data_IF_044110209440
#
_entry.id   IF_044110209440
#
_cell.length_a   1.000
_cell.length_b   1.000
_cell.length_c   1.000
_cell.angle_alpha   90.00
_cell.angle_beta   90.00
_cell.angle_gamma   90.00
#
_symmetry.space_group_name_H-M   'P 1'
#
loop_
_entity.id
_entity.type
_entity.pdbx_description
1 polymer ?
#
# COMPACT_ATOMS: atom_id res chain seq x y z
N UNK A 1 1.93 -7.76 -8.09
CA UNK A 1 1.98 -9.26 -8.02
C UNK A 1 2.99 -9.69 -8.99
N UNK A 2 3.52 -11.23 -8.26
CA UNK A 2 4.37 -11.51 -8.97
C UNK A 2 4.78 -11.42 -10.56
N UNK A 3 5.83 -11.96 -10.77
CA UNK A 3 5.93 -11.80 -12.56
C UNK A 3 6.06 -13.43 -12.77
N UNK A 4 5.35 -13.91 -13.51
CA UNK A 4 5.14 -15.42 -13.71
C UNK A 4 6.68 -15.75 -14.55
N UNK A 5 6.71 -14.91 -14.98
CA UNK A 5 7.96 -15.28 -16.11
C UNK A 5 9.48 -15.39 -15.14
N UNK A 6 9.39 -14.39 -13.79
CA UNK A 6 10.10 -14.55 -12.51
C UNK A 6 10.37 -15.97 -11.77
N UNK A 7 8.85 -16.71 -12.15
CA UNK A 7 8.39 -17.74 -11.29
C UNK A 7 9.28 -18.93 -11.46
N UNK A 8 8.80 -18.60 -13.38
CA UNK A 8 9.23 -19.73 -13.90
C UNK A 8 10.86 -19.86 -14.49
N UNK A 9 11.39 -18.60 -14.74
CA UNK A 9 13.09 -18.49 -15.05
C UNK A 9 13.92 -18.74 -14.21
N UNK A 10 13.64 -18.21 -12.84
CA UNK A 10 14.51 -17.75 -11.62
C UNK A 10 13.91 -18.97 -10.44
N UNK A 11 13.04 -19.85 -10.92
CA UNK A 11 12.74 -20.32 -9.74
C UNK A 11 12.73 -20.64 -8.40
N UNK A 12 14.07 -20.92 -8.33
CA UNK A 12 14.91 -20.88 -6.66
C UNK A 12 15.14 -20.03 -5.96
N UNK A 13 15.06 -18.50 -6.65
CA UNK A 13 15.68 -17.76 -6.11
C UNK A 13 14.19 -16.94 -5.74
N UNK A 14 12.73 -17.40 -6.32
CA UNK A 14 11.56 -16.65 -5.90
C UNK A 14 11.41 -17.83 -4.66
N UNK A 15 11.55 -19.02 -4.26
CA UNK A 15 11.40 -19.73 -3.52
C UNK A 15 11.79 -19.12 -2.35
N UNK A 16 13.10 -18.98 -2.40
CA UNK A 16 13.87 -18.09 -1.04
C UNK A 16 13.53 -16.94 -0.83
N UNK A 17 13.19 -15.82 -1.58
CA UNK A 17 12.58 -14.71 -1.54
C UNK A 17 11.29 -14.58 -0.87
N UNK A 18 10.46 -15.43 -1.10
CA UNK A 18 8.74 -15.80 -0.61
C UNK A 18 9.00 -16.91 0.91
N UNK A 19 10.14 -17.55 0.86
CA UNK A 19 10.52 -18.24 1.91
C UNK A 19 10.74 -17.36 3.02
N UNK A 20 11.11 -16.43 2.51
CA UNK A 20 11.80 -15.03 3.36
C UNK A 20 10.56 -14.13 4.30
N UNK A 21 9.55 -14.31 3.11
CA UNK A 21 8.51 -13.84 3.58
C UNK A 21 7.30 -14.79 3.92
N UNK A 22 7.92 -15.78 4.82
CA UNK A 22 7.17 -16.64 5.44
C UNK A 22 6.08 -17.62 4.31
N UNK A 23 6.27 -17.60 3.28
CA UNK A 23 6.07 -18.61 2.38
C UNK A 23 6.03 -19.93 2.20
N UNK A 24 5.89 -21.12 2.68
CA UNK A 24 6.22 -22.46 2.44
C UNK A 24 6.19 -22.61 0.81
N UNK A 25 7.03 -23.49 0.88
CA UNK A 25 7.63 -23.58 -0.44
C UNK A 25 6.71 -24.45 -1.72
N UNK A 26 6.17 -25.43 -0.47
CA UNK A 26 4.82 -26.07 -1.25
C UNK A 26 3.78 -25.39 -2.53
N UNK A 27 3.37 -23.90 -1.32
CA UNK A 27 2.80 -22.80 -2.42
C UNK A 27 3.24 -22.19 -3.57
N UNK A 28 4.54 -22.16 -3.77
CA UNK A 28 5.24 -21.61 -4.93
C UNK A 28 5.60 -22.49 -6.08
N UNK A 29 5.81 -24.20 -5.32
CA UNK A 29 5.71 -25.33 -6.37
C UNK A 29 4.12 -25.50 -6.87
N UNK A 30 3.19 -25.43 -6.30
CA UNK A 30 1.53 -25.26 -6.59
C UNK A 30 1.66 -24.36 -7.93
N UNK A 31 1.79 -23.11 -8.06
CA UNK A 31 1.89 -21.86 -8.66
C UNK A 31 3.04 -21.89 -9.52
N UNK A 32 3.62 -22.91 -9.40
CA UNK A 32 4.37 -22.77 -11.23
C UNK A 32 3.55 -24.30 -11.79
N UNK A 33 3.53 -25.38 -11.12
CA UNK A 33 2.97 -26.40 -11.75
C UNK A 33 1.52 -25.73 -12.53
N UNK A 34 0.82 -25.25 -11.83
CA UNK A 34 -0.48 -24.24 -12.33
C UNK A 34 -0.20 -23.58 -13.66
N UNK A 35 0.72 -22.80 -13.81
CA UNK A 35 1.18 -22.29 -14.57
C UNK A 35 1.57 -23.05 -16.20
N UNK A 36 2.43 -24.35 -15.56
CA UNK A 36 2.69 -24.98 -16.78
C UNK A 36 1.49 -25.36 -16.92
N UNK A 37 0.74 -25.93 -16.54
CA UNK A 37 -0.61 -26.54 -17.01
C UNK A 37 -1.46 -25.85 -17.86
N UNK A 38 -1.65 -24.31 -17.25
CA UNK A 38 -2.26 -23.57 -17.86
C UNK A 38 -1.37 -23.19 -19.28
N UNK A 39 -0.60 -23.09 -19.70
CA UNK A 39 0.39 -22.96 -20.48
C UNK A 39 0.25 -24.14 -21.88
N UNK A 40 -0.18 -25.40 -21.52
CA UNK A 40 -0.48 -26.79 -21.78
C UNK A 40 -1.40 -26.55 -22.14
N UNK A 41 -3.10 -26.14 -21.41
CA UNK A 41 -3.89 -25.84 -22.13
C UNK A 41 -4.29 -24.72 -23.13
N UNK A 42 -3.90 -23.87 -22.82
CA UNK A 42 -3.55 -22.69 -23.73
C UNK A 42 -3.09 -23.47 -25.16
N UNK A 43 -2.34 -24.32 -25.07
CA UNK A 43 -1.83 -24.45 -26.48
C UNK A 43 -2.60 -25.40 -27.08
N UNK A 44 -3.07 -26.68 -26.29
CA UNK A 44 -4.09 -27.32 -26.75
C UNK A 44 -5.01 -26.84 -27.66
N UNK A 45 -5.80 -26.10 -26.47
CA UNK A 45 -7.13 -24.78 -27.12
C UNK A 45 -6.37 -24.31 -28.32
N UNK A 46 -5.55 -23.71 -28.32
CA UNK A 46 -5.59 -23.00 -29.98
C UNK A 46 -5.23 -24.20 -31.18
N UNK A 47 -4.29 -25.38 -30.79
CA UNK A 47 -4.43 -26.01 -31.78
C UNK A 47 -5.88 -26.93 -32.24
N UNK A 48 -6.60 -27.43 -31.42
CA UNK A 48 -7.94 -27.73 -30.83
C UNK A 48 -8.63 -26.52 -32.28
N UNK A 49 -8.62 -25.51 -31.83
CA UNK A 49 -9.57 -24.55 -32.99
C UNK A 49 -9.04 -24.04 -34.39
N UNK A 50 -7.60 -24.01 -34.12
CA UNK A 50 -6.98 -24.18 -35.76
C UNK A 50 -7.59 -25.21 -36.25
N UNK A 51 -7.66 -26.72 -35.43
CA UNK A 51 -8.27 -28.10 -36.83
C UNK A 51 -9.25 -28.07 -36.53
N UNK A 52 -10.48 -27.30 -35.52
CA UNK A 52 -11.70 -27.17 -36.40
C UNK A 52 -11.92 -26.12 -37.37
N UNK A 53 -11.10 -24.98 -37.35
CA UNK A 53 -11.44 -24.54 -38.51
C UNK A 53 -11.00 -25.05 -40.18
N UNK A 54 -9.91 -25.58 -39.83
CA UNK A 54 -9.37 -26.41 -41.01
C UNK A 54 -10.14 -27.51 -41.54
N UNK A 55 -11.01 -28.12 -40.67
CA UNK A 55 -11.89 -29.15 -40.66
C UNK A 55 -13.33 -28.16 -41.19
N UNK A 56 -13.18 -27.40 -40.64
CA UNK A 56 -15.00 -26.37 -41.42
C UNK A 56 -14.41 -26.42 -42.91
N UNK A 57 -13.28 -25.94 -43.58
CA UNK A 57 -13.26 -25.84 -44.71
C UNK A 57 -13.45 -27.06 -45.72
N UNK A 58 -13.10 -28.00 -44.98
CA UNK A 58 -12.64 -29.68 -45.67
C UNK A 58 -14.22 -30.17 -45.63
N UNK A 59 -15.03 -29.52 -44.54
CA UNK A 59 -16.69 -29.72 -44.94
C UNK A 59 -17.29 -29.24 -45.79
N UNK A 60 -16.70 -28.14 -46.08
CA UNK A 60 -17.42 -27.35 -47.12
C UNK A 60 -17.05 -27.21 -48.33
N UNK A 61 -15.66 -28.00 -49.09
CA UNK A 61 -15.41 -28.07 -49.84
C UNK A 61 -16.22 -29.13 -50.27
N UNK A 62 -16.11 -30.61 -49.57
CA UNK A 62 -17.05 -32.17 -49.43
C UNK A 62 -18.37 -31.25 -49.96
N UNK A 63 -19.05 -30.92 -49.46
CA UNK A 63 -20.32 -30.25 -49.40
C UNK A 63 -20.21 -29.62 -51.13
N UNK A 64 -19.73 -28.84 -51.40
CA UNK A 64 -19.00 -27.95 -52.70
C UNK A 64 -19.53 -28.79 -53.67
N UNK A 65 -17.84 -30.19 -53.75
CA UNK A 65 -18.32 -31.39 -54.38
C UNK A 65 -19.66 -31.98 -54.33
N UNK A 66 -20.46 -32.21 -53.45
CA UNK A 66 -21.58 -33.04 -53.83
C UNK A 66 -20.89 -34.19 -52.95
N UNK A 67 -19.70 -34.33 -52.41
CA UNK A 67 -19.53 -35.39 -51.80
C UNK A 67 -20.11 -36.27 -50.14
N UNK A 68 -19.91 -37.21 -49.60
CA UNK A 68 -20.18 -37.67 -48.37
C UNK A 68 -19.32 -37.16 -46.94
N UNK A 69 -20.15 -35.91 -46.73
CA UNK A 69 -19.14 -35.01 -45.25
C UNK A 69 -19.38 -35.67 -43.99
N UNK A 70 -20.30 -36.59 -43.91
CA UNK A 70 -21.11 -37.47 -42.84
C UNK A 70 -19.61 -37.68 -41.57
N UNK A 71 -18.53 -38.05 -42.32
CA UNK A 71 -17.44 -38.72 -41.08
C UNK A 71 -16.84 -37.26 -40.43
N UNK A 72 -16.63 -35.92 -41.20
CA UNK A 72 -15.80 -34.94 -40.99
C UNK A 72 -17.05 -33.82 -40.19
N UNK A 73 -18.43 -34.12 -40.31
CA UNK A 73 -19.06 -33.30 -39.79
C UNK A 73 -19.38 -34.43 -37.92
N UNK A 74 -19.31 -35.70 -38.25
CA UNK A 74 -19.55 -36.26 -36.48
C UNK A 74 -17.73 -35.67 -35.85
N UNK A 75 -16.40 -36.07 -36.59
CA UNK A 75 -15.44 -35.00 -35.93
C UNK A 75 -15.20 -34.06 -35.78
N UNK A 76 -15.92 -33.10 -36.37
CA UNK A 76 -16.58 -31.78 -35.82
C UNK A 76 -17.14 -31.84 -34.46
N UNK A 77 -18.18 -32.32 -34.10
CA UNK A 77 -18.57 -32.65 -33.20
C UNK A 77 -17.79 -33.00 -32.07
N UNK A 78 -17.27 -33.72 -32.51
CA UNK A 78 -16.12 -34.33 -31.08
C UNK A 78 -15.07 -33.00 -30.93
N UNK A 79 -14.89 -32.17 -31.47
CA UNK A 79 -13.79 -31.97 -31.56
C UNK A 79 -14.06 -30.38 -30.62
N UNK A 80 -15.56 -30.39 -31.18
CA UNK A 80 -16.34 -29.09 -30.34
C UNK A 80 -16.45 -29.59 -28.93
N UNK A 81 -16.78 -30.53 -28.68
CA UNK A 81 -16.89 -31.17 -27.24
C UNK A 81 -15.77 -30.84 -26.34
N UNK A 82 -14.65 -31.22 -27.19
CA UNK A 82 -13.04 -31.23 -26.64
C UNK A 82 -12.54 -29.63 -26.34
N UNK A 83 -13.00 -28.80 -27.76
CA UNK A 83 -12.98 -27.36 -26.85
C UNK A 83 -13.39 -26.82 -25.92
N UNK A 84 -14.44 -26.89 -25.67
CA UNK A 84 -15.19 -26.45 -24.62
C UNK A 84 -14.83 -27.80 -23.42
N UNK A 85 -14.50 -28.92 -23.38
CA UNK A 85 -13.82 -29.63 -21.94
C UNK A 85 -12.41 -28.60 -21.92
N UNK A 86 -11.03 -28.53 -22.52
CA UNK A 86 -9.90 -28.16 -22.64
C UNK A 86 -10.91 -26.42 -21.92
N UNK A 87 -11.68 -25.38 -22.82
CA UNK A 87 -11.55 -24.06 -22.35
C UNK A 87 -12.30 -24.09 -20.46
N UNK A 88 -12.86 -25.03 -20.28
CA UNK A 88 -13.19 -25.35 -18.77
C UNK A 88 -12.60 -25.69 -17.89
N UNK A 89 -11.37 -26.60 -18.56
CA UNK A 89 -10.15 -27.24 -17.61
C UNK A 89 -9.13 -25.33 -16.94
N UNK A 90 -9.57 -24.70 -18.38
CA UNK A 90 -8.39 -23.93 -18.26
C UNK A 90 -8.58 -22.76 -17.40
N UNK A 91 -10.17 -22.73 -17.65
CA UNK A 91 -10.43 -21.55 -16.73
C UNK A 91 -10.63 -22.25 -15.27
N UNK A 92 -11.11 -23.28 -14.53
CA UNK A 92 -10.61 -24.01 -13.16
C UNK A 92 -9.12 -23.74 -12.81
N UNK A 93 -8.40 -23.55 -13.88
CA UNK A 93 -6.34 -23.29 -13.46
C UNK A 93 -6.59 -22.02 -13.21
N UNK A 94 -6.90 -21.05 -14.09
CA UNK A 94 -6.97 -19.43 -14.09
C UNK A 94 -7.39 -19.30 -12.70
N UNK A 95 -8.76 -19.66 -12.58
CA UNK A 95 -8.72 -19.38 -10.72
C UNK A 95 -8.03 -19.77 -9.76
N UNK A 96 -7.46 -20.87 -10.00
CA UNK A 96 -6.51 -21.47 -9.03
C UNK A 96 -5.47 -20.49 -8.87
N UNK A 97 -4.74 -20.51 -10.10
CA UNK A 97 -3.46 -19.63 -9.87
C UNK A 97 -3.48 -17.99 -9.77
N UNK A 98 -4.69 -17.79 -10.03
CA UNK A 98 -5.43 -16.39 -9.47
C UNK A 98 -5.36 -16.61 -7.80
N UNK A 99 -6.10 -17.32 -7.65
CA UNK A 99 -6.38 -17.37 -6.08
C UNK A 99 -4.55 -17.58 -5.11
N UNK A 100 -4.01 -18.28 -5.51
CA UNK A 100 -2.64 -18.36 -5.07
C UNK A 100 -1.79 -16.80 -5.79
N UNK A 101 -1.31 -16.54 -6.54
CA UNK A 101 -0.61 -15.58 -7.27
C UNK A 101 -1.56 -14.00 -6.85
N UNK A 102 -2.62 -14.01 -6.40
CA UNK A 102 -3.25 -12.65 -5.57
C UNK A 102 -2.87 -12.76 -4.09
N UNK A 103 -2.45 -13.84 -3.75
CA UNK A 103 -2.26 -13.67 -2.07
C UNK A 103 -0.73 -14.19 -1.72
N UNK A 104 0.10 -13.85 -2.71
CA UNK A 104 1.91 -14.00 -2.53
C UNK A 104 2.29 -12.60 -1.97
N UNK A 105 2.47 -12.20 -1.39
CA UNK A 105 4.09 -10.64 -1.14
C UNK A 105 4.42 -10.59 -2.08
N UNK A 106 5.09 -9.37 -2.10
CA UNK A 106 6.03 -9.23 -3.09
C UNK A 106 7.61 -9.66 -2.49
N UNK A 107 8.45 -9.66 -3.71
CA UNK A 107 9.81 -10.65 -2.86
C UNK A 107 10.70 -9.06 -2.37
N UNK A 108 11.50 -9.11 -1.59
CA UNK A 108 12.67 -8.46 -0.47
C UNK A 108 13.32 -8.14 -2.11
N UNK A 109 13.69 -6.15 -1.57
CA UNK A 109 15.32 -6.46 -2.37
C UNK A 109 16.46 -7.05 -1.56
N UNK A 110 17.62 -6.87 -2.58
CA UNK A 110 18.48 -7.67 -2.16
C UNK A 110 19.40 -7.30 -0.90
N UNK A 111 19.28 -6.03 -0.47
CA UNK A 111 19.51 -5.61 0.72
C UNK A 111 18.36 -4.98 1.73
N UNK A 112 18.04 -5.78 1.80
CA UNK A 112 17.15 -5.69 3.00
C UNK A 112 17.09 -6.78 3.64
N UNK A 113 17.17 -6.58 5.14
CA UNK A 113 17.70 -7.70 6.09
C UNK A 113 17.16 -8.64 6.02
N UNK A 114 17.11 -10.27 6.40
CA UNK A 114 16.21 -11.49 6.59
C UNK A 114 16.00 -11.32 7.88
N UNK A 115 14.90 -11.16 8.65
CA UNK A 115 14.38 -11.57 9.92
C UNK A 115 12.72 -12.24 9.99
N UNK A 116 12.40 -12.70 10.72
CA UNK A 116 11.03 -13.29 11.42
C UNK A 116 9.94 -11.90 11.49
N UNK A 117 10.78 -11.09 12.50
CA UNK A 117 9.57 -9.86 12.96
C UNK A 117 10.25 -8.81 13.36
N UNK A 118 9.61 -7.67 13.84
CA UNK A 118 10.08 -6.20 14.38
C UNK A 118 11.52 -6.47 14.88
N UNK A 119 11.71 -7.70 15.06
CA UNK A 119 13.43 -7.43 16.51
C UNK A 119 14.40 -7.39 14.89
N UNK A 120 14.09 -7.79 14.38
CA UNK A 120 15.58 -8.14 13.36
C UNK A 120 15.45 -6.58 12.32
N UNK A 121 14.35 -5.66 12.61
CA UNK A 121 14.79 -4.44 11.98
C UNK A 121 15.86 -3.70 12.46
N UNK A 122 16.26 -3.21 11.27
CA UNK A 122 18.00 -2.57 11.48
C UNK A 122 17.32 -0.84 11.72
N UNK A 123 18.05 0.24 12.38
CA UNK A 123 17.94 1.27 12.30
C UNK A 123 19.28 2.02 11.79
N UNK A 124 19.23 2.71 10.57
CA UNK A 124 20.20 3.39 9.68
C UNK A 124 20.40 5.11 9.74
N UNK A 125 18.96 5.61 10.58
CA UNK A 125 19.41 6.97 10.87
C UNK A 125 18.58 7.51 12.01
N UNK A 126 19.56 8.42 12.76
CA UNK A 126 18.82 9.24 13.75
C UNK A 126 19.48 10.26 14.03
N UNK A 127 18.13 10.98 14.08
CA UNK A 127 18.80 12.92 14.51
C UNK A 127 17.08 13.35 15.71
N UNK A 128 17.73 14.61 16.41
CA UNK A 128 17.89 15.21 17.35
C UNK A 128 17.57 14.03 18.52
N UNK A 129 17.98 15.15 19.90
CA UNK A 129 17.99 14.30 20.99
C UNK A 129 16.80 14.66 21.84
N UNK A 130 16.24 13.62 22.40
CA UNK A 130 15.06 13.50 23.25
C UNK A 130 15.03 13.96 24.49
N UNK A 131 14.08 15.15 25.06
CA UNK A 131 14.21 16.56 25.73
C UNK A 131 14.29 15.67 27.01
N UNK A 132 15.20 15.90 28.00
CA UNK A 132 14.98 15.26 29.38
C UNK A 132 14.25 16.52 29.58
N UNK A 133 13.15 16.05 30.95
CA UNK A 133 11.98 16.71 31.64
C UNK A 133 12.84 16.63 33.25
N UNK A 134 12.44 17.80 34.05
CA UNK A 134 12.66 17.73 35.25
C UNK A 134 11.08 17.45 36.22
N UNK A 135 10.14 16.90 35.31
CA UNK A 135 9.08 16.01 35.88
C UNK A 135 8.75 14.97 35.32
N UNK A 136 7.75 14.32 35.70
CA UNK A 136 7.56 12.82 35.31
C UNK A 136 6.82 12.98 33.35
N UNK A 137 6.93 12.94 32.30
CA UNK A 137 5.90 13.33 31.29
C UNK A 137 4.95 12.30 30.96
N UNK A 138 3.50 12.94 31.20
CA UNK A 138 2.29 12.56 30.85
C UNK A 138 2.19 12.10 29.72
N UNK A 139 1.34 11.09 29.65
CA UNK A 139 0.73 10.44 28.17
C UNK A 139 0.03 11.17 27.60
N UNK A 140 0.40 11.28 26.19
CA UNK A 140 -0.64 12.34 25.42
C UNK A 140 -1.92 12.40 25.36
N UNK A 141 -2.76 11.33 26.22
CA UNK A 141 -4.52 11.34 26.37
C UNK A 141 -4.48 12.38 27.81
N UNK A 142 -3.75 12.31 28.62
CA UNK A 142 -3.65 12.58 30.19
C UNK A 142 -3.60 14.30 30.15
N UNK A 143 -2.70 14.72 29.09
CA UNK A 143 -1.86 15.99 28.57
C UNK A 143 -3.72 16.35 27.80
N UNK A 144 -3.70 15.99 26.78
CA UNK A 144 -5.11 16.21 26.31
C UNK A 144 -6.22 16.40 26.88
N UNK A 145 -6.75 15.53 27.63
CA UNK A 145 -8.22 15.25 28.90
C UNK A 145 -7.89 16.78 29.54
N UNK A 146 -6.37 16.80 30.05
CA UNK A 146 -6.36 18.39 31.33
C UNK A 146 -6.44 19.58 30.33
N UNK A 147 -5.84 19.72 29.33
CA UNK A 147 -6.49 21.01 28.68
C UNK A 147 -7.70 21.05 27.53
N UNK A 148 -8.61 19.78 27.78
CA UNK A 148 -9.79 19.52 27.26
C UNK A 148 -9.60 19.60 25.69
N UNK A 149 -9.03 19.36 25.02
CA UNK A 149 -8.69 19.49 23.42
C UNK A 149 -8.85 17.72 22.45
N UNK A 150 -9.17 17.00 23.52
CA UNK A 150 -9.72 15.71 23.16
C UNK A 150 -10.78 15.34 23.69
N UNK A 151 -12.07 14.38 23.19
CA UNK A 151 -12.98 14.00 23.57
C UNK A 151 -13.02 12.45 23.03
N UNK A 152 -12.35 11.68 24.35
CA UNK A 152 -12.73 10.04 24.02
C UNK A 152 -14.41 9.43 24.14
N UNK A 153 -14.74 9.97 25.67
CA UNK A 153 -15.81 9.51 25.88
C UNK A 153 -16.66 9.57 25.11
N UNK A 154 -17.24 10.76 24.51
CA UNK A 154 -18.15 11.08 23.46
C UNK A 154 -18.15 10.52 21.56
N UNK A 155 -16.44 10.57 21.94
CA UNK A 155 -16.15 10.31 20.38
C UNK A 155 -16.45 7.87 20.50
N UNK A 156 -16.45 7.77 21.75
CA UNK A 156 -17.34 5.84 21.76
C UNK A 156 -18.43 6.20 21.82
N UNK A 157 -19.43 7.11 22.56
CA UNK A 157 -20.73 6.98 22.21
C UNK A 157 -21.19 6.78 21.19
N UNK A 158 -20.24 8.58 20.26
CA UNK A 158 -20.88 8.06 18.65
C UNK A 158 -21.09 6.90 18.18
N UNK A 159 -19.48 6.56 17.62
CA UNK A 159 -18.75 5.51 17.11
C UNK A 159 -18.31 4.27 17.42
N UNK A 160 -18.28 3.88 18.78
CA UNK A 160 -17.41 3.02 19.59
C UNK A 160 -15.76 3.40 19.86
N UNK A 161 -14.95 2.46 20.35
CA UNK A 161 -14.07 2.57 20.62
C UNK A 161 -13.07 2.78 19.52
N UNK A 162 -11.91 3.27 20.13
CA UNK A 162 -10.92 3.79 18.84
C UNK A 162 -11.48 5.46 18.35
N UNK A 163 -12.43 5.66 18.58
CA UNK A 163 -13.14 6.91 17.71
C UNK A 163 -12.97 7.99 18.64
N UNK A 164 -12.89 9.06 18.61
CA UNK A 164 -12.71 10.44 19.29
C UNK A 164 -13.19 11.81 18.72
N UNK A 165 -13.37 12.56 19.28
CA UNK A 165 -13.72 14.05 18.59
C UNK A 165 -12.20 14.91 19.30
N UNK A 166 -11.84 15.55 18.35
CA UNK A 166 -10.74 16.29 18.46
C UNK A 166 -11.63 17.95 18.93
N UNK A 167 -11.26 19.01 19.45
CA UNK A 167 -12.04 19.99 19.93
C UNK A 167 -11.22 21.18 19.96
N UNK A 168 -11.94 22.57 19.75
CA UNK A 168 -11.03 23.84 20.26
C UNK A 168 -9.77 24.12 19.60
N UNK A 169 -8.52 24.19 20.38
CA UNK A 169 -7.47 24.28 20.13
C UNK A 169 -6.36 22.70 19.30
N UNK A 170 -7.28 21.71 20.06
CA UNK A 170 -6.61 20.51 19.61
C UNK A 170 -7.15 20.57 18.13
N UNK A 171 -8.36 20.45 17.47
CA UNK A 171 -8.57 20.29 16.17
C UNK A 171 -8.32 21.31 15.48
N UNK A 172 -7.80 22.82 15.96
CA UNK A 172 -7.28 23.34 15.58
C UNK A 172 -5.23 22.86 15.29
N UNK A 173 -5.14 21.95 16.19
CA UNK A 173 -3.69 21.76 15.97
C UNK A 173 -3.07 20.86 15.18
N UNK A 174 -4.26 19.67 15.03
CA UNK A 174 -4.47 18.75 14.35
C UNK A 174 -4.81 19.45 12.60
N UNK A 175 -5.53 20.54 12.78
CA UNK A 175 -5.50 20.93 10.94
C UNK A 175 -4.11 22.05 10.78
N UNK A 176 -3.38 22.83 11.77
CA UNK A 176 -1.97 23.04 11.87
C UNK A 176 -1.28 22.11 11.30
N UNK A 177 -1.54 20.70 11.69
CA UNK A 177 -0.53 20.03 11.20
C UNK A 177 -0.32 19.55 10.35
N UNK A 178 -1.51 19.29 9.10
CA UNK A 178 -2.00 18.40 8.38
C UNK A 178 -1.78 19.57 6.94
N UNK A 179 -1.94 21.08 7.26
CA UNK A 179 -1.53 22.09 6.30
C UNK A 179 0.05 22.07 6.65
N UNK A 180 0.41 22.32 7.59
CA UNK A 180 1.62 22.64 7.71
C UNK A 180 2.67 21.04 6.63
N UNK A 181 2.08 19.88 6.92
CA UNK A 181 2.87 18.65 6.02
C UNK A 181 2.31 18.99 4.41
N UNK A 182 1.04 19.03 3.67
CA UNK A 182 0.73 19.76 2.84
C UNK A 182 1.49 20.19 2.13
N UNK A 183 2.13 21.83 2.46
CA UNK A 183 2.45 22.65 2.16
C UNK A 183 3.65 22.59 1.84
N UNK A 184 4.79 22.18 2.99
CA UNK A 184 6.21 21.66 3.04
C UNK A 184 6.33 20.38 2.04
N UNK A 185 5.21 19.59 1.32
CA UNK A 185 5.92 18.47 0.23
C UNK A 185 5.32 19.19 -1.10
N UNK A 186 4.10 19.79 -1.03
CA UNK A 186 4.04 20.95 -2.01
C UNK A 186 5.58 21.54 -2.88
N UNK A 187 5.47 22.70 -1.69
CA UNK A 187 6.58 23.63 -2.03
C UNK A 187 8.01 23.66 -1.58
N UNK A 188 8.36 23.06 -0.92
CA UNK A 188 9.32 22.33 -0.55
C UNK A 188 10.12 21.13 -1.88
N UNK A 189 9.22 19.67 -1.48
CA UNK A 189 9.70 18.55 -2.25
C UNK A 189 8.98 18.21 -3.30
N UNK A 190 8.31 19.33 -4.16
CA UNK A 190 7.51 19.36 -5.29
C UNK A 190 6.18 18.11 -5.85
N UNK A 191 6.10 17.90 -4.50
CA UNK A 191 4.84 16.67 -5.14
C UNK A 191 3.25 17.98 -5.14
N UNK A 192 2.67 17.27 -6.26
CA UNK A 192 1.41 17.53 -6.45
C UNK A 192 0.56 17.45 -5.68
N UNK A 193 -0.40 18.28 -4.93
CA UNK A 193 -1.73 17.76 -3.84
C UNK A 193 -2.86 17.44 -4.62
N UNK A 194 -3.20 16.73 -4.25
CA UNK A 194 -4.51 15.52 -4.71
C UNK A 194 -5.52 15.81 -3.57
N UNK A 195 -6.80 15.91 -4.38
CA UNK A 195 -8.14 15.66 -3.22
C UNK A 195 -8.77 14.34 -4.12
N UNK A 196 -8.72 13.58 -3.14
CA UNK A 196 -9.12 11.92 -3.65
C UNK A 196 -10.56 11.65 -3.26
N UNK A 197 -11.36 10.51 -4.18
CA UNK A 197 -12.57 9.82 -3.65
C UNK A 197 -12.22 9.09 -2.43
N UNK A 198 -12.86 9.23 -1.30
CA UNK A 198 -12.61 8.22 -0.02
C UNK A 198 -13.52 6.51 -0.19
N UNK A 199 -14.50 6.99 -1.16
CA UNK A 199 -14.49 5.05 -1.57
C UNK A 199 -14.41 4.63 -2.96
N UNK A 200 -14.21 3.68 -2.85
CA UNK A 200 -12.63 3.14 -3.80
C UNK A 200 -13.85 1.78 -4.12
N UNK A 201 -13.65 1.03 -5.00
CA UNK A 201 -14.37 0.11 -6.15
C UNK A 201 -13.13 -0.95 -5.99
N UNK A 202 -13.60 -2.47 -5.83
CA UNK A 202 -12.70 -3.38 -5.26
C UNK A 202 -11.68 -3.65 -6.25
N UNK A 203 -12.05 -3.13 -7.60
CA UNK A 203 -10.36 -3.31 -8.51
C UNK A 203 -9.35 -2.24 -7.71
N UNK A 204 -9.59 -1.05 -7.60
CA UNK A 204 -8.91 0.14 -6.93
C UNK A 204 -7.91 -1.01 -5.54
N UNK A 205 -8.86 -1.60 -4.67
CA UNK A 205 -8.10 -2.30 -3.74
C UNK A 205 -7.06 -3.11 -4.17
N UNK A 206 -7.43 -3.95 -5.25
CA UNK A 206 -6.46 -5.16 -5.52
C UNK A 206 -5.19 -4.45 -6.28
N UNK A 207 -5.79 -3.44 -6.76
CA UNK A 207 -4.39 -2.47 -7.50
C UNK A 207 -3.60 -2.32 -6.40
N UNK A 208 -3.61 -2.40 -5.79
CA UNK A 208 -2.52 -1.73 -4.50
C UNK A 208 -2.43 -2.80 -3.65
N UNK A 209 -3.06 -4.22 -3.75
CA UNK A 209 -2.63 -5.31 -2.88
C UNK A 209 -3.62 -5.28 -1.79
N UNK A 210 -4.56 -4.37 -1.25
CA UNK A 210 -5.15 -4.66 -0.26
C UNK A 210 -6.00 -5.60 -0.51
N UNK A 211 -6.51 -5.67 -1.77
CA UNK A 211 -7.77 -7.10 -1.94
C UNK A 211 -6.83 -7.90 -2.96
N UNK A 212 -6.84 -9.53 -3.09
CA UNK A 212 -8.28 -10.11 -1.51
C UNK A 212 -7.66 -10.11 -0.50
N UNK A 213 -6.36 -10.59 0.37
CA UNK A 213 -5.93 -10.46 1.53
C UNK A 213 -6.09 -9.77 3.11
N UNK A 214 -6.39 -8.60 2.94
CA UNK A 214 -7.27 -7.54 3.72
C UNK A 214 -8.58 -7.30 3.53
N UNK A 215 -8.90 -8.04 3.44
CA UNK A 215 -10.95 -7.71 3.25
C UNK A 215 -11.37 -7.80 4.48
N UNK A 216 -11.01 -8.16 5.32
CA UNK A 216 -11.20 -8.57 6.99
C UNK A 216 -10.96 -7.04 7.35
N UNK A 217 -9.94 -6.41 7.18
CA UNK A 217 -9.48 -4.89 7.67
C UNK A 217 -9.86 -3.45 7.36
N UNK A 218 -10.87 -3.79 6.49
CA UNK A 218 -11.46 -2.75 5.94
C UNK A 218 -13.23 -2.00 6.27
N UNK A 219 -13.85 -1.13 6.20
CA UNK A 219 -14.90 -0.71 6.11
C UNK A 219 -15.53 -0.91 4.76
N UNK A 220 -16.34 -2.38 4.02
CA UNK A 220 -17.09 -2.36 3.07
C UNK A 220 -18.58 -1.58 2.89
N UNK A 221 -19.28 -0.75 2.22
CA UNK A 221 -20.90 -0.94 1.96
C UNK A 221 -21.62 -1.91 1.88
N UNK A 222 -22.50 -1.91 2.15
CA UNK A 222 -23.17 -3.43 1.82
C UNK A 222 -24.81 -2.66 0.88
N UNK A 223 -24.30 -1.64 -0.01
CA UNK A 223 -25.33 -1.87 -1.28
C UNK A 223 -24.32 -2.35 -2.36
N UNK A 224 -25.11 -2.44 -3.89
CA UNK A 224 -24.97 -3.00 -4.96
C UNK A 224 -23.27 -2.63 -5.27
N UNK A 225 -23.01 -1.74 -5.07
CA UNK A 225 -21.66 -1.03 -5.69
C UNK A 225 -20.46 -1.50 -5.00
N UNK A 226 -20.28 -2.35 -4.07
CA UNK A 226 -19.48 -3.10 -3.05
C UNK A 226 -18.39 -1.97 -2.65
N UNK A 227 -18.76 -0.59 -2.39
CA UNK A 227 -17.54 0.69 -2.23
C UNK A 227 -16.78 0.00 -1.27
N UNK A 228 -15.50 0.49 -0.87
CA UNK A 228 -14.62 0.36 0.64
C UNK A 228 -14.31 1.75 0.97
N UNK A 229 -14.88 2.66 2.12
CA UNK A 229 -13.79 3.53 2.40
C UNK A 229 -12.38 3.21 2.59
N UNK A 230 -11.25 4.47 1.92
CA UNK A 230 -9.91 4.14 2.24
C UNK A 230 -9.55 4.12 3.29
N UNK A 231 -8.30 2.78 3.41
CA UNK A 231 -7.82 2.48 4.67
C UNK A 231 -6.32 3.55 4.47
N UNK A 232 -6.02 4.05 3.11
CA UNK A 232 -5.01 5.10 2.85
C UNK A 232 -5.44 6.05 1.77
N UNK A 233 -4.76 6.74 1.43
CA UNK A 233 -4.92 7.79 0.18
C UNK A 233 -4.10 7.00 -1.16
N UNK A 234 -3.09 6.19 -0.30
CA UNK A 234 -2.61 4.88 -1.24
C UNK A 234 -2.88 4.68 -2.45
N UNK A 235 -4.35 4.26 -2.30
CA UNK A 235 -5.20 2.98 -3.14
C UNK A 235 -5.71 4.31 -3.73
N UNK A 236 -6.29 5.10 -3.94
CA UNK A 236 -6.98 6.55 -4.92
C UNK A 236 -5.60 6.75 -5.68
N UNK A 237 -4.51 7.60 -4.88
CA UNK A 237 -3.34 8.05 -5.99
C UNK A 237 -2.62 7.18 -6.81
N UNK A 238 -2.68 5.65 -6.37
CA UNK A 238 -1.85 5.03 -6.85
C UNK A 238 -2.64 4.54 -8.51
N UNK A 239 -4.14 4.48 -8.24
CA UNK A 239 -4.79 3.78 -9.21
C UNK A 239 -5.06 5.19 -10.34
N UNK A 240 -4.68 6.23 -10.08
CA UNK A 240 -4.83 7.43 -11.11
C UNK A 240 -4.13 7.08 -11.91
N UNK A 241 -3.47 6.48 -12.37
CA UNK A 241 -3.36 5.83 -13.68
C UNK A 241 -3.14 4.45 -13.90
N UNK A 242 -4.41 3.81 -13.59
CA UNK A 242 -4.84 2.48 -13.41
C UNK A 242 -5.02 2.47 -15.00
N UNK A 243 -4.82 1.04 -15.62
CA UNK A 243 -4.85 0.61 -17.02
C UNK A 243 -4.08 2.07 -18.17
N UNK A 244 -3.33 2.75 -17.92
CA UNK A 244 -2.64 3.71 -18.68
C UNK A 244 -1.33 3.19 -19.05
N UNK A 245 -0.79 3.78 -19.90
CA UNK A 245 0.54 3.87 -20.55
C UNK A 245 0.99 5.51 -20.46
N UNK A 246 1.95 5.48 -19.60
CA UNK A 246 2.22 6.50 -19.46
C UNK A 246 3.87 6.94 -20.54
N UNK A 247 4.01 8.18 -20.65
CA UNK A 247 5.38 8.72 -21.44
C UNK A 247 6.37 8.58 -20.70
N UNK A 248 7.80 8.10 -20.78
CA UNK A 248 9.13 8.36 -19.70
C UNK A 248 9.30 9.46 -19.45
N UNK A 249 9.33 10.68 -20.43
CA UNK A 249 9.35 11.91 -19.90
C UNK A 249 8.77 12.21 -18.89
N UNK A 250 7.28 12.04 -18.49
CA UNK A 250 6.10 12.15 -17.60
C UNK A 250 7.40 11.78 -15.94
N UNK A 251 7.91 11.10 -15.95
CA UNK A 251 8.49 10.18 -14.91
C UNK A 251 10.05 10.71 -14.13
N UNK A 252 9.75 11.44 -13.02
CA UNK A 252 8.78 10.78 -11.87
C UNK A 252 7.86 11.31 -11.73
N UNK A 253 6.94 10.62 -10.96
CA UNK A 253 5.62 11.54 -10.93
C UNK A 253 5.62 12.20 -9.34
N UNK A 254 4.80 12.94 -8.70
CA UNK A 254 4.93 12.72 -7.26
C UNK A 254 3.42 13.32 -6.61
N UNK A 255 2.91 12.86 -6.29
CA UNK A 255 1.61 12.75 -5.62
C UNK A 255 1.14 13.06 -4.49
N UNK A 256 1.00 14.09 -3.82
CA UNK A 256 0.34 14.16 -2.17
C UNK A 256 -1.24 14.70 -1.99
N UNK A 257 -1.74 13.98 -1.03
CA UNK A 257 -3.25 13.91 -0.98
C UNK A 257 -2.95 13.80 0.55
N UNK A 258 -4.23 14.86 1.56
CA UNK A 258 -4.65 14.51 3.00
C UNK A 258 -5.83 13.64 2.68
N UNK A 259 -5.97 12.83 3.45
CA UNK A 259 -7.24 12.18 3.42
C UNK A 259 -7.51 11.23 4.94
N UNK A 260 -8.82 11.22 5.38
CA UNK A 260 -9.69 9.95 6.46
C UNK A 260 -9.12 9.05 5.94
N UNK A 261 -8.40 7.88 7.07
CA UNK A 261 -8.07 6.77 6.65
C UNK A 261 -8.74 6.08 7.29
N UNK A 262 -9.58 4.45 6.99
CA UNK A 262 -10.60 3.86 7.80
C UNK A 262 -9.87 2.37 8.04
N UNK A 263 -9.70 2.16 9.25
CA UNK A 263 -8.90 0.41 9.65
C UNK A 263 -10.11 0.04 10.44
N UNK A 264 -10.39 -1.24 10.45
CA UNK A 264 -11.34 -2.16 11.42
C UNK A 264 -10.35 -2.47 12.00
N UNK A 265 -9.17 -2.66 11.85
CA UNK A 265 -8.30 -3.09 13.28
C UNK A 265 -8.23 -4.26 13.53
N UNK A 266 -8.94 -5.14 12.85
CA UNK A 266 -9.10 -6.20 13.39
C UNK A 266 -8.43 -7.69 14.12
N UNK A 267 -7.20 -7.05 13.78
CA UNK A 267 -5.91 -8.18 14.01
C UNK A 267 -5.12 -7.34 15.28
N UNK A 268 -5.93 -6.30 16.22
CA UNK A 268 -4.84 -4.97 16.94
C UNK A 268 -5.79 -5.37 18.27
N UNK A 269 -6.49 -6.46 18.47
CA UNK A 269 -6.76 -6.41 20.24
C UNK A 269 -5.62 -6.63 20.84
N UNK A 270 -6.19 -5.72 21.84
CA UNK A 270 -5.24 -5.16 23.41
C UNK A 270 -4.15 -4.57 22.76
N UNK A 271 -3.90 -4.16 22.08
CA UNK A 271 -2.75 -3.38 21.69
C UNK A 271 -3.10 -1.76 21.41
N UNK A 272 -2.43 -0.68 21.99
CA UNK A 272 -2.62 0.58 22.00
C UNK A 272 -3.80 0.80 22.10
N UNK A 273 -4.85 0.66 23.26
CA UNK A 273 -6.01 0.88 23.91
C UNK A 273 -6.54 2.37 23.74
N UNK A 274 -5.43 3.10 24.32
CA UNK A 274 -5.68 4.15 24.53
C UNK A 274 -4.82 5.22 24.19
N UNK A 275 -5.13 6.82 23.43
CA UNK A 275 -4.57 7.56 22.85
C UNK A 275 -4.79 7.49 21.15
N UNK A 276 -4.17 8.13 20.81
CA UNK A 276 -4.21 8.30 19.22
C UNK A 276 -3.31 7.25 18.43
N UNK A 277 -2.72 6.27 18.92
CA UNK A 277 -1.70 5.46 18.06
C UNK A 277 -2.36 5.00 17.16
N UNK A 278 -3.40 4.25 17.78
CA UNK A 278 -4.17 3.26 16.81
C UNK A 278 -5.65 3.35 16.97
N UNK A 279 -6.84 4.17 16.05
CA UNK A 279 -7.52 4.53 15.71
C UNK A 279 -8.73 3.89 14.74
N UNK A 280 -9.79 3.38 14.63
CA UNK A 280 -10.44 3.32 13.19
C UNK A 280 -11.03 3.97 12.30
N UNK A 281 -10.79 5.65 12.68
CA UNK A 281 -10.41 6.59 11.74
C UNK A 281 -9.16 7.52 12.43
N UNK A 282 -8.43 7.95 11.18
CA UNK A 282 -7.50 8.93 11.28
C UNK A 282 -7.54 9.92 10.47
N UNK A 283 -6.82 10.71 10.40
CA UNK A 283 -5.96 11.81 9.44
C UNK A 283 -4.72 11.39 8.94
N UNK A 284 -4.28 11.37 7.80
CA UNK A 284 -2.60 10.60 7.14
C UNK A 284 -2.46 11.96 5.73
N UNK A 285 -1.49 12.63 5.84
CA UNK A 285 -1.19 12.96 4.58
C UNK A 285 -0.59 11.89 3.61
N UNK A 286 -0.83 11.38 2.69
CA UNK A 286 -0.09 10.08 1.91
C UNK A 286 0.77 10.83 0.27
N UNK A 287 1.96 10.14 0.58
CA UNK A 287 2.94 10.73 -0.83
C UNK A 287 2.82 9.04 -1.50
N UNK A 288 2.92 9.49 -2.97
CA UNK A 288 2.89 8.30 -3.60
C UNK A 288 3.84 8.70 -4.90
N UNK A 289 5.38 8.07 -5.53
CA UNK A 289 5.88 8.32 -6.78
C UNK A 289 5.68 7.07 -7.77
N UNK A 290 5.47 7.63 -8.65
CA UNK A 290 5.72 6.65 -10.32
C UNK A 290 7.03 6.93 -10.44
N UNK A 291 7.86 5.82 -10.70
CA UNK A 291 9.24 5.81 -11.18
C UNK A 291 9.83 5.15 -12.48
N UNK A 292 10.67 5.28 -13.15
CA UNK A 292 11.27 3.71 -13.72
C UNK A 292 12.17 3.02 -13.04
N UNK A 293 11.98 1.81 -13.37
CA UNK A 293 12.79 0.50 -12.47
C UNK A 293 14.28 1.22 -11.61
N UNK A 294 15.22 2.14 -12.79
CA UNK A 294 16.41 2.26 -12.69
C UNK A 294 16.54 3.37 -11.39
N UNK A 295 15.09 4.27 -11.58
CA UNK A 295 15.27 5.48 -10.53
C UNK A 295 14.40 5.30 -9.41
N UNK A 296 13.66 4.58 -9.06
CA UNK A 296 13.02 3.68 -7.69
C UNK A 296 13.25 3.89 -6.51
N UNK A 297 14.29 2.94 -6.34
CA UNK A 297 15.75 2.91 -5.01
C UNK A 297 15.86 4.37 -4.55
N UNK A 298 16.69 5.01 -5.66
CA UNK A 298 16.55 6.95 -5.17
C UNK A 298 15.58 7.44 -4.63
N UNK A 299 14.27 7.28 -5.62
CA UNK A 299 13.09 7.75 -5.20
C UNK A 299 12.37 7.51 -3.63
N UNK A 300 12.84 6.42 -3.47
CA UNK A 300 12.50 5.99 -1.72
C UNK A 300 13.25 6.56 -0.93
N UNK A 301 14.69 6.97 -1.26
CA UNK A 301 15.92 7.45 -0.52
C UNK A 301 15.11 8.94 -0.14
N UNK A 302 14.78 9.36 -1.53
CA UNK A 302 14.12 10.93 -1.24
C UNK A 302 12.90 11.08 -0.48
N UNK A 303 11.43 10.25 -0.52
CA UNK A 303 10.54 9.50 -0.01
C UNK A 303 10.69 9.89 1.19
N UNK A 304 11.62 9.18 1.44
CA UNK A 304 11.58 8.81 3.32
C UNK A 304 12.27 10.19 3.75
N UNK A 305 13.44 10.83 3.65
CA UNK A 305 13.92 12.08 3.28
C UNK A 305 12.71 13.51 3.65
N UNK A 306 11.86 13.32 2.88
CA UNK A 306 10.42 14.40 2.57
C UNK A 306 10.19 13.67 3.72
N UNK A 307 9.45 12.73 4.36
CA UNK A 307 9.14 12.17 5.68
C UNK A 307 9.95 12.68 6.91
N UNK A 308 10.79 12.57 6.98
CA UNK A 308 12.05 13.04 7.90
C UNK A 308 11.85 14.58 8.03
N UNK A 309 12.17 15.24 6.91
CA UNK A 309 12.15 16.29 7.14
C UNK A 309 10.80 17.52 7.46
N UNK A 310 9.67 16.70 7.83
CA UNK A 310 8.54 17.08 8.65
C UNK A 310 8.49 17.02 10.15
N UNK A 311 9.34 15.79 10.43
CA UNK A 311 9.76 15.73 11.74
C UNK A 311 11.14 16.74 12.17
N UNK A 312 11.78 17.06 11.31
CA UNK A 312 12.99 18.59 11.38
C UNK A 312 12.51 19.50 11.66
N UNK A 313 11.14 19.78 11.65
CA UNK A 313 11.07 21.39 10.90
C UNK A 313 10.12 21.73 12.26
N UNK A 314 9.39 20.13 12.84
CA UNK A 314 8.78 20.37 14.01
C UNK A 314 9.50 20.13 15.34
N UNK A 315 10.99 19.68 14.95
CA UNK A 315 12.01 20.01 15.98
C UNK A 315 11.94 18.42 17.38
N UNK A 316 11.04 17.29 16.07
CA UNK A 316 10.82 16.46 16.68
C UNK A 316 11.94 15.45 16.83
N UNK A 317 12.91 14.33 17.66
CA UNK A 317 13.32 13.52 17.88
C UNK A 317 13.00 12.46 17.27
N UNK A 318 13.61 11.73 16.46
CA UNK A 318 13.24 10.79 15.31
C UNK A 318 14.27 9.71 15.03
N UNK A 319 14.61 8.07 14.53
CA UNK A 319 14.90 7.50 14.28
C UNK A 319 14.22 6.97 12.99
N UNK A 320 15.34 6.17 11.89
CA UNK A 320 14.78 5.51 10.82
C UNK A 320 15.30 4.26 10.70
N UNK A 321 14.41 2.96 10.32
CA UNK A 321 15.05 1.53 9.99
C UNK A 321 14.16 1.28 9.31
N UNK A 322 15.03 0.41 8.22
CA UNK A 322 14.84 -0.27 7.46
C UNK A 322 14.30 -1.63 8.04
N UNK A 323 12.87 -1.85 7.25
CA UNK A 323 12.07 -3.44 8.08
C UNK A 323 13.29 -4.86 7.43
N UNK A 324 13.11 -5.58 8.00
CA UNK A 324 13.56 -7.11 7.80
C UNK A 324 12.15 -7.59 6.47
N UNK A 325 12.53 -8.80 6.28
CA UNK A 325 11.68 -9.52 5.43
C UNK A 325 10.43 -9.75 5.85
N UNK A 326 10.20 -9.93 7.42
CA UNK A 326 9.27 -10.79 7.93
C UNK A 326 8.07 -9.38 8.88
N UNK A 327 8.64 -8.64 8.62
CA UNK A 327 8.18 -7.33 9.01
C UNK A 327 7.45 -5.77 8.17
N UNK A 328 8.09 -6.04 6.59
CA UNK A 328 7.21 -5.88 5.74
C UNK A 328 6.23 -6.00 5.14
N UNK A 329 5.51 -4.76 4.54
CA UNK A 329 3.99 -4.86 3.99
C UNK A 329 4.15 -5.68 2.74
N UNK A 330 2.25 -6.36 2.59
CA UNK A 330 2.21 -7.96 1.87
C UNK A 330 2.82 -6.68 0.42
N UNK A 331 2.67 -5.59 -0.36
CA UNK A 331 3.30 -5.29 -1.63
C UNK A 331 4.65 -4.64 -1.31
N UNK A 332 5.12 -4.47 -0.28
CA UNK A 332 6.39 -4.08 -0.55
C UNK A 332 7.63 -4.77 -0.86
N UNK A 333 8.89 -4.49 -1.77
CA UNK A 333 10.26 -4.60 -2.02
C UNK A 333 11.20 -4.39 -1.03
N UNK A 334 10.91 -3.07 -0.53
CA UNK A 334 12.05 -2.59 0.50
C UNK A 334 11.35 -1.38 0.95
N UNK A 335 11.35 -1.37 2.69
CA UNK A 335 10.53 -0.26 3.63
C UNK A 335 11.21 0.78 4.60
N UNK A 336 11.45 1.35 4.67
CA UNK A 336 12.03 2.42 5.84
C UNK A 336 10.34 2.85 6.45
N UNK A 337 10.95 2.64 7.91
CA UNK A 337 9.94 3.48 8.91
C UNK A 337 10.66 4.66 9.59
N UNK A 338 9.43 5.58 9.50
CA UNK A 338 10.26 6.72 10.68
C UNK A 338 9.58 6.48 12.06
N UNK A 339 10.72 6.60 12.62
CA UNK A 339 9.86 6.28 14.03
C UNK A 339 9.68 7.34 15.35
N UNK A 340 9.29 8.12 15.27
CA UNK A 340 8.89 9.43 16.57
C UNK A 340 9.50 9.32 17.69
N UNK A 341 10.20 10.02 18.86
CA UNK A 341 10.11 9.97 20.23
C UNK A 341 8.97 9.92 20.72
N UNK A 342 8.44 9.20 22.22
CA UNK A 342 6.95 9.22 22.47
C UNK A 342 7.80 8.96 24.30
N UNK A 343 7.90 10.30 24.92
CA UNK A 343 8.15 10.36 26.52
C UNK A 343 8.06 9.50 27.26
N UNK A 344 6.47 9.52 27.09
CA UNK A 344 5.74 8.53 28.57
C UNK A 344 5.91 7.36 27.94
N UNK A 345 6.70 7.01 26.86
CA UNK A 345 6.37 5.39 26.65
C UNK A 345 7.78 5.12 26.59
N UNK A 346 9.07 6.05 26.97
CA UNK A 346 10.38 5.87 26.47
C UNK A 346 10.72 5.39 25.51
N UNK A 347 10.33 5.04 24.27
CA UNK A 347 10.49 4.96 23.03
C UNK A 347 10.47 5.42 21.57
N UNK A 348 10.87 4.85 20.59
CA UNK A 348 10.48 5.41 19.24
C UNK A 348 8.92 4.62 18.96
N UNK A 349 8.23 5.19 18.16
CA UNK A 349 6.77 4.39 17.52
C UNK A 349 6.85 5.17 16.12
N UNK A 350 6.55 4.55 14.81
CA UNK A 350 6.29 4.67 14.03
C UNK A 350 5.29 5.76 13.83
N UNK A 351 5.62 6.52 12.73
CA UNK A 351 5.24 7.78 12.43
C UNK A 351 4.33 7.91 10.76
N UNK A 352 5.81 7.07 10.28
CA UNK A 352 5.80 7.13 9.00
C UNK A 352 6.26 6.02 8.38
N UNK A 353 5.64 5.34 7.20
CA UNK A 353 5.99 3.88 6.54
C UNK A 353 6.36 4.21 4.86
N UNK A 354 7.70 4.05 4.59
CA UNK A 354 8.09 4.44 3.55
C UNK A 354 8.17 3.06 1.92
N UNK A 355 7.51 3.05 1.75
CA UNK A 355 7.51 1.78 0.72
C UNK A 355 7.92 1.61 -0.68
N UNK A 356 9.17 0.73 -1.20
CA UNK A 356 9.18 0.78 -2.78
C UNK A 356 8.51 -0.54 -3.54
N UNK A 357 7.23 -0.83 -4.12
CA UNK A 357 6.56 -1.60 -4.24
C UNK A 357 7.20 -2.26 -5.68
N UNK A 358 8.26 -1.67 -6.05
CA UNK A 358 8.80 -1.94 -7.51
C UNK A 358 7.61 -2.28 -8.74
N UNK A 359 7.69 -3.61 -9.59
CA UNK A 359 6.42 -3.52 -10.36
C UNK A 359 5.41 -4.09 -10.00
N UNK A 360 5.17 -4.34 -8.65
CA UNK A 360 3.97 -5.72 -7.84
C UNK A 360 2.76 -4.84 -7.88
N UNK A 361 2.77 -3.45 -7.83
CA UNK A 361 0.98 -2.74 -7.57
C UNK A 361 0.84 -2.07 -9.22
N UNK A 362 1.81 -1.98 -9.95
CA UNK A 362 1.87 -1.65 -10.94
C UNK A 362 1.44 -2.84 -12.21
N UNK A 363 1.64 -3.96 -12.22
CA UNK A 363 1.29 -5.11 -12.38
C UNK A 363 0.29 -5.56 -12.36
N UNK A 364 -0.45 -5.28 -11.26
CA UNK A 364 -2.12 -5.42 -10.19
C UNK A 364 -3.10 -4.62 -11.08
N UNK A 365 -2.98 -3.40 -11.31
CA UNK A 365 -3.44 -1.78 -11.59
C UNK A 365 -2.68 -1.40 -13.34
N UNK A 366 -2.06 -2.70 -13.76
CA UNK A 366 -1.88 -2.16 -15.19
C UNK A 366 -1.23 -0.71 -15.77
N UNK A 367 -0.50 -0.47 -14.99
CA UNK A 367 -0.04 0.84 -14.92
C UNK A 367 1.71 0.92 -16.00
N UNK A 368 1.42 1.31 -16.75
CA UNK A 368 2.80 0.94 -17.72
C UNK A 368 3.20 2.53 -18.17
N UNK A 369 5.06 1.85 -18.32
CA UNK A 369 5.15 3.47 -19.34
C UNK A 369 5.59 2.87 -20.71
N UNK A 370 6.30 3.97 -21.95
CA UNK A 370 6.60 3.54 -22.73
C UNK A 370 8.27 4.40 -22.90
N UNK A 371 9.61 3.73 -23.01
CA UNK A 371 10.63 3.96 -23.03
C UNK A 371 10.63 4.64 -24.22
N UNK A 372 11.31 5.84 -23.76
CA UNK A 372 11.86 7.13 -24.66
C UNK A 372 12.70 6.25 -25.97
N UNK A 373 13.85 5.78 -25.43
CA UNK A 373 14.85 5.21 -26.83
C UNK A 373 14.19 3.83 -27.78
N UNK A 374 13.38 2.87 -26.95
CA UNK A 374 13.15 1.80 -27.75
C UNK A 374 11.66 2.00 -28.08
N UNK A 375 11.04 2.38 -27.65
CA UNK A 375 9.15 2.29 -27.88
C UNK A 375 8.89 0.99 -27.24
N UNK A 376 9.66 0.73 -26.26
CA UNK A 376 8.86 -0.75 -25.57
C UNK A 376 8.19 0.12 -24.58
N UNK A 377 6.68 -0.89 -24.10
CA UNK A 377 6.50 -0.65 -22.82
C UNK A 377 6.54 -1.61 -22.01
N UNK A 378 6.82 -0.94 -20.49
CA UNK A 378 7.36 -1.69 -19.48
C UNK A 378 6.22 -1.25 -18.52
N UNK A 379 5.81 -1.96 -17.35
CA UNK A 379 5.93 -1.73 -15.99
C UNK A 379 6.76 -0.64 -15.06
N UNK A 380 6.05 0.41 -14.56
CA UNK A 380 6.46 1.54 -14.18
C UNK A 380 6.85 0.99 -12.40
N UNK A 381 7.33 1.38 -12.03
CA UNK A 381 7.46 1.25 -10.12
C UNK A 381 6.59 2.07 -9.33
N UNK A 382 5.82 1.58 -8.34
CA UNK A 382 4.91 2.67 -7.74
C UNK A 382 5.99 2.64 -6.33
N UNK A 383 5.56 3.70 -5.38
CA UNK A 383 6.16 3.81 -4.19
C UNK A 383 5.18 4.58 -3.55
N UNK A 384 4.89 4.29 -2.10
CA UNK A 384 3.88 5.21 -1.15
C UNK A 384 4.77 5.46 0.23
N UNK A 385 4.35 6.27 0.81
CA UNK A 385 4.68 6.86 2.09
C UNK A 385 4.18 8.08 3.12
N UNK A 386 3.80 7.97 3.84
CA UNK A 386 2.94 8.29 4.78
C UNK A 386 4.00 9.92 5.20
N UNK A 387 3.59 10.95 4.66
CA UNK A 387 4.19 12.52 4.89
C UNK A 387 3.50 13.72 5.92
N UNK A 388 2.97 13.15 7.07
CA UNK A 388 3.24 11.99 7.88
C UNK A 388 1.15 11.80 8.55
N UNK A 389 1.56 10.38 9.68
CA UNK A 389 0.32 10.39 10.36
C UNK A 389 0.27 11.23 11.50
N UNK A 390 -1.02 12.26 11.11
CA UNK A 390 -1.81 13.43 11.57
C UNK A 390 -1.82 12.91 13.25
N UNK A 391 -2.57 12.13 13.81
CA UNK A 391 -2.84 12.00 15.05
C UNK A 391 -1.63 11.52 16.11
N UNK A 392 -0.97 10.63 14.91
CA UNK A 392 0.61 10.26 15.74
C UNK A 392 1.07 11.53 15.82
N UNK A 393 1.82 12.58 15.30
CA UNK A 393 2.39 13.55 15.38
C UNK A 393 1.52 14.22 16.43
N UNK A 394 0.48 14.84 16.45
CA UNK A 394 -0.31 14.90 17.38
C UNK A 394 -0.45 14.64 18.92
N UNK A 395 0.10 13.51 19.01
CA UNK A 395 0.67 12.31 20.03
C UNK A 395 1.89 12.88 20.73
N UNK A 396 2.77 12.93 19.59
CA UNK A 396 4.22 13.58 19.65
C UNK A 396 4.67 14.37 20.06
N UNK A 397 3.98 15.74 19.34
CA UNK A 397 4.19 17.02 19.86
C UNK A 397 3.50 17.39 21.36
N UNK A 398 2.49 16.87 21.50
CA UNK A 398 1.50 16.67 23.03
C UNK A 398 2.37 16.29 24.18
N UNK A 399 3.40 15.30 23.95
CA UNK A 399 4.41 14.58 24.56
C UNK A 399 5.95 15.44 24.81
N UNK A 400 6.27 15.48 23.57
CA UNK A 400 7.58 16.36 23.71
C UNK A 400 7.40 17.57 23.97
N UNK A 401 6.44 17.90 23.95
CA UNK A 401 6.69 20.02 23.99
C UNK A 401 5.78 19.94 24.88
N UNK A 402 4.93 19.32 26.06
CA UNK A 402 4.26 19.66 27.34
C UNK A 402 5.27 20.45 28.38
N UNK A 403 4.83 21.39 29.17
CA UNK A 403 5.61 21.93 30.29
C UNK A 403 4.65 21.60 31.80
N UNK A 404 5.74 21.62 32.84
CA UNK A 404 5.58 21.22 34.02
C UNK A 404 3.70 21.59 34.86
N UNK A 405 4.00 22.59 34.06
CA UNK A 405 2.50 23.45 34.59
C UNK A 405 0.91 23.25 33.49
N UNK A 406 1.56 22.14 33.18
CA UNK A 406 0.62 21.40 32.65
C UNK A 406 -0.06 21.81 30.70
N UNK A 407 0.93 22.98 30.32
CA UNK A 407 0.52 23.84 29.16
C UNK A 407 1.58 22.85 27.64
N UNK A 408 1.02 22.75 26.80
CA UNK A 408 2.17 22.38 25.88
C UNK A 408 2.39 23.42 24.69
N UNK A 409 3.71 23.62 24.54
CA UNK A 409 4.30 24.72 23.93
C UNK A 409 4.20 24.33 22.39
N UNK A 410 3.99 24.96 21.34
CA UNK A 410 3.39 24.87 19.51
C UNK A 410 4.73 25.39 19.36
N UNK A 411 5.02 23.70 18.19
CA UNK A 411 6.23 24.15 17.65
C UNK A 411 6.25 25.30 16.34
N UNK A 412 7.23 25.78 16.71
CA UNK A 412 7.67 27.49 15.82
C UNK A 412 7.29 27.16 14.58
N UNK A 413 7.34 26.72 13.43
CA UNK A 413 6.85 26.08 12.37
C UNK A 413 5.12 25.56 12.43
N UNK A 414 4.18 25.48 13.28
CA UNK A 414 2.96 25.16 13.23
C UNK A 414 2.38 26.56 14.06
N UNK A 415 2.84 27.47 14.28
CA UNK A 415 2.53 29.23 15.12
C UNK A 415 1.74 29.92 13.88
N UNK A 416 2.51 30.03 12.54
CA UNK A 416 1.56 30.70 11.59
C UNK A 416 0.25 29.89 11.60
N UNK A 417 -0.01 28.91 11.22
CA UNK A 417 -1.20 27.88 11.17
C UNK A 417 -1.84 27.65 12.18
N UNK A 418 -1.67 27.97 13.21
CA UNK A 418 -2.21 28.54 14.49
C UNK A 418 -2.56 29.77 15.06
N UNK A 419 -2.52 30.40 13.82
CA UNK A 419 -2.99 31.75 13.84
C UNK A 419 -2.54 33.00 15.15
N UNK A 420 -0.62 32.44 15.39
CA UNK A 420 0.08 32.88 16.10
C UNK A 420 -0.40 32.67 17.49
N UNK A 421 -0.64 31.72 17.76
CA UNK A 421 -0.83 30.59 19.11
C UNK A 421 0.16 29.69 19.52
N UNK A 422 1.08 30.45 20.19
CA UNK A 422 2.74 29.78 20.99
C UNK A 422 2.27 28.81 22.00
N UNK A 423 1.00 28.47 22.58
CA UNK A 423 0.72 27.82 24.08
C UNK A 423 -0.09 27.57 23.93
N UNK A 424 -1.13 26.50 23.81
CA UNK A 424 -1.78 25.59 24.57
C UNK A 424 -2.29 25.70 25.98
N UNK A 425 -3.37 26.53 26.56
CA UNK A 425 -3.34 26.07 28.20
C UNK A 425 -4.86 25.90 28.45
N UNK A 426 -4.95 25.52 29.62
CA UNK A 426 -6.73 25.18 30.22
C UNK A 426 -7.30 26.72 29.88
#
# INVERSE_FOLDING_TARGET
MLDMKRVRDHFEEVVVGLQNRGVERKVVEELRDLDEKRRELILKTEQLKQYRNTVTEEISQLKRNKEDASAKIAEMKQVGEDVKATDALLAEVEEKLEYIASRLPNIAAADVPVGEDENENVEVRREGTPRVFDFEPKPHWEVAEALDILDFERGAKVSGSRFLYYKGLGARLERAIYNYMIDLHVEKHGYTEMITPYLVNEQSMYGTGQFPKFKEDVFQLTDERNLTLIPTAEVPLTNYYANEILEEAQLPIYFTALSPSFRSEAGSAGRDTRGLIRLHQFNKVEMVKFATPETSFDELEKMTDNAEDVLRGLGLPFRTIVLCTGDMGFSASKTYDVEVWIPAQDTYREISSCSNCVDFQARRAKIRYRQAETGKIELLHTLNGSGLAVGRTVAAILENYQEADGSVTIPEALVPYMGGVTKITK
#
